data_IF_790444272482
#
_entry.id   IF_790444272482
#
_cell.length_a   1.000
_cell.length_b   1.000
_cell.length_c   1.000
_cell.angle_alpha   90.00
_cell.angle_beta   90.00
_cell.angle_gamma   90.00
#
_symmetry.space_group_name_H-M   'P 1'
#
loop_
_entity.id
_entity.type
_entity.pdbx_description
1 polymer ?
#
# COMPACT_ATOMS: atom_id res chain seq x y z
N UNK A 1 3.92 4.41 22.59
CA UNK A 1 3.80 4.11 21.29
C UNK A 1 4.06 2.78 21.27
N UNK A 2 4.18 1.78 22.09
CA UNK A 2 3.82 0.20 22.00
C UNK A 2 2.67 0.04 22.05
N UNK A 3 1.90 0.83 22.78
CA UNK A 3 0.38 0.24 23.18
C UNK A 3 -0.28 0.23 21.67
N UNK A 4 0.26 1.75 21.06
CA UNK A 4 -0.51 2.07 20.26
C UNK A 4 -0.07 0.57 18.90
N UNK A 5 1.04 0.66 18.84
CA UNK A 5 1.58 -0.22 17.88
C UNK A 5 0.69 -1.68 17.86
N UNK A 6 0.99 -2.08 19.36
CA UNK A 6 -0.07 -3.62 19.46
C UNK A 6 -1.20 -3.87 19.08
N UNK A 7 -2.01 -2.60 19.69
CA UNK A 7 -3.25 -2.31 18.91
C UNK A 7 -3.48 -2.34 17.79
N UNK A 8 -2.60 -1.50 17.24
CA UNK A 8 -3.02 -0.98 15.35
C UNK A 8 -2.54 -2.77 15.10
N UNK A 9 -1.51 -3.44 15.24
CA UNK A 9 -0.82 -4.32 14.81
C UNK A 9 -2.16 -5.59 14.87
N UNK A 10 -2.93 -5.68 15.93
CA UNK A 10 -3.97 -6.47 16.03
C UNK A 10 -5.36 -6.20 15.10
N UNK A 11 -5.22 -5.42 14.60
CA UNK A 11 -6.61 -5.20 13.48
C UNK A 11 -6.72 -5.94 12.40
N UNK A 12 -7.20 -6.18 11.17
CA UNK A 12 -7.55 -6.67 10.41
C UNK A 12 -7.41 -5.66 9.22
N UNK A 13 -6.32 -5.73 8.73
CA UNK A 13 -5.79 -4.52 7.66
C UNK A 13 -5.51 -4.99 6.49
N UNK A 14 -6.02 -4.21 5.38
CA UNK A 14 -5.62 -5.58 4.15
C UNK A 14 -4.96 -3.80 3.23
N UNK A 15 -3.79 -4.02 2.96
CA UNK A 15 -2.96 -2.84 2.12
C UNK A 15 -3.78 -3.01 0.40
N UNK A 16 -4.20 -3.15 -0.32
CA UNK A 16 -4.54 -3.70 -1.83
C UNK A 16 -3.98 -2.30 -2.50
N UNK A 17 -2.95 -2.94 -2.91
CA UNK A 17 -2.49 -1.74 -4.14
C UNK A 17 -1.91 -2.74 -5.82
N UNK A 18 -2.58 -1.74 -6.60
CA UNK A 18 -2.11 -2.04 -8.07
C UNK A 18 -0.47 -2.57 -7.99
N UNK A 19 -0.56 -3.31 -9.16
CA UNK A 19 1.18 -3.93 -9.99
C UNK A 19 1.26 -2.56 -10.77
N UNK A 20 0.57 -2.02 -11.39
CA UNK A 20 1.23 -1.09 -12.27
C UNK A 20 0.86 0.28 -11.57
N UNK A 21 0.54 0.64 -10.16
CA UNK A 21 0.74 1.90 -9.70
C UNK A 21 2.13 2.33 -9.37
N UNK A 22 2.67 2.70 -10.42
CA UNK A 22 3.86 2.85 -10.66
C UNK A 22 4.11 4.02 -11.51
N UNK A 23 3.23 4.46 -12.26
CA UNK A 23 3.34 5.96 -12.99
C UNK A 23 4.01 7.10 -12.20
N UNK A 24 4.81 7.43 -12.47
CA UNK A 24 5.21 8.59 -11.47
C UNK A 24 5.99 9.60 -12.67
N UNK A 25 6.39 10.69 -12.41
CA UNK A 25 7.11 11.74 -13.91
C UNK A 25 8.10 10.88 -14.49
N UNK A 26 9.06 10.00 -13.94
CA UNK A 26 10.22 9.79 -15.17
C UNK A 26 9.48 8.66 -16.24
N UNK A 27 8.62 8.05 -15.62
CA UNK A 27 8.27 7.25 -17.26
C UNK A 27 7.21 7.85 -18.27
N UNK A 28 7.84 8.99 -19.27
CA UNK A 28 7.24 9.90 -19.99
C UNK A 28 6.50 8.71 -21.24
N UNK A 29 5.25 9.00 -21.44
CA UNK A 29 4.90 9.05 -22.69
C UNK A 29 3.02 9.27 -22.25
N UNK A 30 3.11 10.17 -23.44
CA UNK A 30 1.77 10.92 -22.84
C UNK A 30 0.60 10.87 -22.85
N UNK A 31 0.23 10.64 -21.55
CA UNK A 31 -1.13 10.27 -20.75
C UNK A 31 -0.87 9.76 -19.85
N UNK A 32 0.16 9.02 -19.05
CA UNK A 32 0.68 8.46 -17.68
C UNK A 32 0.63 9.94 -16.53
N UNK A 33 0.51 10.59 -16.73
CA UNK A 33 0.55 11.72 -15.25
C UNK A 33 -0.22 11.33 -14.42
N UNK A 34 0.61 10.90 -13.48
CA UNK A 34 -0.05 10.56 -11.86
C UNK A 34 0.26 12.38 -10.87
N UNK A 35 -1.18 13.14 -11.62
CA UNK A 35 -0.90 14.27 -10.77
C UNK A 35 -1.74 14.49 -9.72
N UNK A 36 -1.89 13.55 -8.98
CA UNK A 36 -2.16 13.32 -7.83
C UNK A 36 -1.26 12.45 -6.79
N UNK A 37 -0.03 11.88 -7.15
CA UNK A 37 0.90 11.84 -6.64
C UNK A 37 1.95 13.00 -5.34
N UNK A 38 1.52 12.24 -4.34
CA UNK A 38 2.35 13.14 -3.32
C UNK A 38 3.61 13.56 -3.52
N UNK A 39 4.19 14.49 -3.81
CA UNK A 39 5.45 14.90 -4.30
C UNK A 39 6.45 15.81 -3.13
N UNK A 40 5.65 15.87 -2.12
CA UNK A 40 6.25 16.51 -0.61
C UNK A 40 7.51 15.79 -0.49
N UNK A 41 8.27 16.51 0.21
CA UNK A 41 9.91 15.44 0.65
C UNK A 41 9.32 14.63 1.52
N UNK A 42 8.45 14.55 2.01
CA UNK A 42 8.25 13.40 2.71
C UNK A 42 6.96 12.62 2.23
N UNK A 43 6.15 12.39 0.98
CA UNK A 43 6.05 11.78 0.03
C UNK A 43 7.02 10.56 -0.70
N UNK A 44 8.23 11.90 -1.17
CA UNK A 44 9.55 11.32 -1.91
C UNK A 44 10.21 10.37 -1.04
N UNK A 45 10.35 10.36 0.14
CA UNK A 45 11.22 9.76 1.72
C UNK A 45 10.19 8.27 1.31
N UNK A 46 8.96 8.11 1.37
CA UNK A 46 8.19 6.77 1.10
C UNK A 46 8.73 6.07 -0.34
N UNK A 47 8.76 6.70 -0.99
CA UNK A 47 9.15 5.94 -2.19
C UNK A 47 8.41 6.93 -3.78
N UNK A 48 9.05 6.28 -5.01
CA UNK A 48 8.34 7.35 -6.17
C UNK A 48 7.03 7.06 -6.81
N UNK A 49 6.58 5.71 -6.25
CA UNK A 49 5.07 5.62 -6.80
C UNK A 49 4.33 4.88 -5.78
N UNK A 50 3.42 4.86 -5.62
CA UNK A 50 1.93 3.98 -4.85
C UNK A 50 2.87 2.93 -4.61
N UNK A 51 2.56 2.09 -5.65
CA UNK A 51 3.58 0.63 -5.37
C UNK A 51 4.61 0.64 -4.36
N UNK A 52 5.80 1.24 -4.54
CA UNK A 52 6.66 1.27 -4.10
C UNK A 52 6.65 1.87 -2.32
N UNK A 53 5.31 2.42 -2.00
CA UNK A 53 5.42 3.20 -0.93
C UNK A 53 4.74 2.12 -0.12
N UNK A 54 3.57 1.31 -0.98
CA UNK A 54 2.98 0.39 -0.07
C UNK A 54 3.99 -0.97 0.21
N UNK A 55 4.85 -1.02 -0.24
CA UNK A 55 6.16 -2.37 0.14
C UNK A 55 6.62 -1.53 1.17
N UNK A 56 7.03 -0.23 1.18
CA UNK A 56 8.17 0.43 2.15
C UNK A 56 7.07 0.27 3.45
N UNK A 57 5.81 0.92 3.14
CA UNK A 57 5.29 0.79 4.37
C UNK A 57 5.16 -0.37 5.31
N UNK A 58 4.67 -1.24 4.36
CA UNK A 58 4.34 -2.97 4.70
C UNK A 58 5.76 -3.16 5.56
N UNK A 59 6.91 -3.35 5.46
CA UNK A 59 8.03 -3.55 5.96
C UNK A 59 8.38 -2.87 7.09
N UNK A 60 7.67 -1.46 7.13
CA UNK A 60 7.82 -0.72 8.51
C UNK A 60 6.44 -1.02 9.32
N UNK A 61 5.94 -1.64 8.90
CA UNK A 61 4.33 -2.03 9.87
C UNK A 61 5.18 -3.50 10.02
N UNK A 62 5.65 -4.65 9.36
CA UNK A 62 6.29 -5.63 10.12
C UNK A 62 7.46 -5.36 11.13
N UNK A 63 8.42 -3.91 10.79
CA UNK A 63 9.26 -3.93 11.80
C UNK A 63 8.81 -3.03 13.00
N UNK A 64 7.95 -2.44 13.23
CA UNK A 64 6.99 -1.92 14.26
C UNK A 64 6.60 -2.83 14.80
N UNK A 65 5.55 -3.88 14.32
CA UNK A 65 5.08 -5.09 14.71
C UNK A 65 6.19 -5.77 15.64
N UNK A 66 6.93 -6.33 15.15
CA UNK A 66 8.19 -7.25 15.54
C UNK A 66 8.59 -6.08 17.21
N UNK A 67 9.25 -5.15 16.72
CA UNK A 67 9.82 -4.24 18.02
C UNK A 67 8.94 -4.19 19.21
N UNK A 68 7.81 -3.84 18.79
CA UNK A 68 6.25 -4.25 20.38
C UNK A 68 6.20 -5.24 20.55
N UNK A 69 6.78 -6.61 20.35
CA UNK A 69 6.18 -7.88 20.65
C UNK A 69 4.79 -7.87 20.50
N UNK A 70 4.59 -7.49 19.16
CA UNK A 70 2.84 -7.54 18.77
C UNK A 70 2.56 -8.55 18.40
N UNK A 71 1.70 -10.06 19.23
CA UNK A 71 1.54 -11.39 19.16
C UNK A 71 0.44 -11.26 17.82
N UNK A 72 0.65 -11.71 16.66
CA UNK A 72 -0.44 -11.55 15.52
C UNK A 72 -0.81 -10.49 14.87
N UNK A 73 0.62 -10.20 13.92
CA UNK A 73 0.14 -9.20 12.93
C UNK A 73 -1.30 -9.57 12.21
N UNK A 74 -2.17 -9.37 12.15
CA UNK A 74 -3.13 -9.44 11.50
C UNK A 74 -2.93 -9.26 9.96
N UNK A 75 -2.45 -7.88 9.74
CA UNK A 75 -2.39 -7.16 8.23
C UNK A 75 -2.13 -7.71 7.20
N UNK A 76 -2.12 -7.44 6.49
CA UNK A 76 -1.78 -8.10 4.57
C UNK A 76 -1.42 -7.36 3.89
N UNK A 77 -0.47 -7.41 2.84
CA UNK A 77 -0.41 -6.72 1.68
C UNK A 77 -0.85 -7.43 0.61
N UNK A 78 -1.87 -7.18 -0.15
CA UNK A 78 -2.16 -7.71 -1.76
C UNK A 78 -2.18 -6.57 -2.75
N UNK A 79 -1.46 -7.35 -3.47
CA UNK A 79 -1.27 -7.17 -5.09
C UNK A 79 -2.16 -7.59 -5.58
N UNK A 80 -2.63 -6.49 -6.15
CA UNK A 80 -4.10 -6.59 -7.66
C UNK A 80 -2.90 -6.26 -9.03
N UNK A 81 -2.84 -7.64 -9.99
CA UNK A 81 -2.17 -7.81 -10.71
C UNK A 81 -3.15 -7.23 -12.16
N UNK A 82 -2.00 -6.91 -12.83
CA UNK A 82 -1.97 -5.63 -13.78
C UNK A 82 -2.74 -4.67 -13.62
N UNK A 83 -2.84 -4.45 -11.77
CA UNK A 83 -3.97 -2.60 -12.01
C UNK A 83 -3.17 -1.49 -11.82
N UNK A 84 -4.18 -0.54 -12.60
CA UNK A 84 -3.16 1.12 -12.07
C UNK A 84 -3.66 1.57 -11.25
N UNK A 85 -4.18 2.96 -10.82
CA UNK A 85 -4.57 3.90 -10.08
C UNK A 85 -5.71 3.90 -10.51
N UNK A 86 -6.92 3.31 -10.37
CA UNK A 86 -8.43 2.92 -11.34
C UNK A 86 -9.03 2.10 -10.11
N UNK A 87 -10.19 3.33 -9.24
CA UNK A 87 -10.50 2.59 -8.24
C UNK A 87 -12.10 1.42 -8.70
N UNK A 88 -12.93 1.85 -9.62
CA UNK A 88 -13.70 0.65 -10.07
C UNK A 88 -12.67 -0.53 -10.40
N UNK A 89 -11.82 -0.82 -11.16
CA UNK A 89 -10.63 -1.93 -11.26
C UNK A 89 -10.60 -2.81 -10.07
N UNK A 90 -10.04 -1.35 -8.87
CA UNK A 90 -9.66 -2.37 -7.67
C UNK A 90 -10.40 -2.97 -6.92
N UNK A 91 -11.61 -2.32 -7.13
CA UNK A 91 -12.95 -3.18 -6.46
C UNK A 91 -13.50 -4.18 -7.17
N UNK A 92 -13.62 -4.36 -8.42
CA UNK A 92 -14.38 -5.03 -8.85
C UNK A 92 -12.69 -6.08 -9.80
N UNK A 93 -11.82 -6.56 -9.23
CA UNK A 93 -10.48 -7.20 -9.22
C UNK A 93 -11.16 -8.25 -8.03
N UNK A 94 -10.50 -9.78 -8.51
CA UNK A 94 -10.61 -10.51 -7.84
C UNK A 94 -10.12 -10.57 -6.15
N UNK A 95 -9.29 -9.75 -6.43
CA UNK A 95 -8.44 -9.58 -4.81
C UNK A 95 -9.03 -8.50 -4.28
N UNK A 96 -9.62 -7.57 -4.94
CA UNK A 96 -10.67 -6.69 -4.33
C UNK A 96 -11.58 -7.23 -3.74
N UNK A 97 -12.18 -8.04 -4.27
CA UNK A 97 -13.59 -8.77 -3.75
C UNK A 97 -13.21 -9.48 -2.59
N UNK A 98 -12.43 -10.24 -2.73
CA UNK A 98 -11.73 -11.00 -1.68
C UNK A 98 -11.09 -10.70 -0.23
N UNK A 99 -10.73 -9.34 -0.41
CA UNK A 99 -10.68 -8.64 0.82
C UNK A 99 -11.94 -7.63 0.90
N UNK A 100 -12.63 -7.89 0.55
CA UNK A 100 -14.08 -7.17 1.09
C UNK A 100 -14.91 -7.81 1.49
N UNK A 101 -14.86 -9.31 0.91
CA UNK A 101 -15.82 -10.71 1.19
C UNK A 101 -14.94 -11.89 1.61
N UNK A 102 -13.91 -11.74 2.69
CA UNK A 102 -12.92 -12.75 2.74
C UNK A 102 -14.02 -14.55 3.65
#
# INVERSE_FOLDING_TARGET
>A
VEELVRRYAARDVVYLIGEKDITNRLTFRDGDWDYNLDRSPQGALQGPHRLGRARIFWQHVEAEAAKADAPGLAHQLTIVKGMIHNNVGMYKSPEGQATLFP
#
